data_IF_549231543432
#
_entry.id   IF_549231543432
#
_cell.length_a   1.000
_cell.length_b   1.000
_cell.length_c   1.000
_cell.angle_alpha   90.00
_cell.angle_beta   90.00
_cell.angle_gamma   90.00
#
_symmetry.space_group_name_H-M   'P 1'
#
loop_
_entity.id
_entity.type
_entity.pdbx_description
1 polymer ?
#
# COMPACT_ATOMS: atom_id res chain seq x y z
N UNK A 1 20.25 -11.78 16.14
CA UNK A 1 18.49 -12.61 16.56
C UNK A 1 18.06 -12.00 15.05
N UNK A 2 18.27 -13.18 14.39
CA UNK A 2 17.20 -13.09 13.44
C UNK A 2 16.17 -14.63 12.82
N UNK A 3 15.04 -14.62 13.57
CA UNK A 3 14.32 -15.64 13.22
C UNK A 3 13.71 -15.86 12.12
N UNK A 4 13.55 -16.43 11.01
CA UNK A 4 12.82 -17.45 10.17
C UNK A 4 11.44 -16.69 9.13
N UNK A 5 12.03 -15.58 8.55
CA UNK A 5 10.54 -15.69 7.10
C UNK A 5 10.49 -16.84 6.28
N UNK A 6 11.70 -17.86 6.16
CA UNK A 6 11.47 -18.69 5.34
C UNK A 6 10.35 -19.71 6.15
N UNK A 7 10.09 -19.76 7.19
CA UNK A 7 9.79 -21.11 7.75
C UNK A 7 8.27 -20.91 7.99
N UNK A 8 7.31 -19.83 7.80
CA UNK A 8 5.98 -19.75 7.53
C UNK A 8 5.78 -19.84 6.13
N UNK A 9 6.22 -20.45 5.00
CA UNK A 9 5.52 -20.26 4.32
C UNK A 9 5.53 -22.10 3.36
N UNK A 10 6.49 -22.65 4.23
CA UNK A 10 5.92 -24.23 4.36
C UNK A 10 4.76 -24.82 5.24
N UNK A 11 4.13 -24.14 6.17
CA UNK A 11 3.16 -24.69 7.06
C UNK A 11 1.60 -24.01 6.16
N UNK A 12 1.58 -23.54 4.84
CA UNK A 12 0.46 -22.97 4.95
C UNK A 12 -0.66 -24.24 3.57
N UNK A 13 -0.10 -25.52 3.64
CA UNK A 13 -0.90 -26.43 2.59
C UNK A 13 -1.70 -27.50 3.54
N UNK A 14 -1.79 -27.43 5.22
CA UNK A 14 -2.28 -28.29 5.65
C UNK A 14 -3.22 -27.33 7.29
N UNK A 15 -3.91 -26.22 6.94
CA UNK A 15 -4.43 -25.33 7.58
C UNK A 15 -6.18 -26.23 6.73
N UNK A 16 -7.51 -26.05 7.35
CA UNK A 16 -8.82 -26.56 6.75
C UNK A 16 -8.84 -25.23 6.41
N UNK A 17 -9.72 -24.92 5.37
CA UNK A 17 -10.41 -23.49 4.62
C UNK A 17 -11.44 -23.13 5.86
N UNK A 18 -11.23 -22.15 6.56
CA UNK A 18 -12.59 -21.39 7.55
C UNK A 18 -13.79 -22.22 7.05
N UNK A 19 -14.09 -22.44 7.94
CA UNK A 19 -16.24 -22.77 8.09
C UNK A 19 -16.42 -21.35 7.55
N UNK A 20 -16.75 -21.22 6.24
CA UNK A 20 -17.61 -20.28 6.06
C UNK A 20 -18.80 -20.48 5.61
N UNK A 21 -19.44 -21.46 6.60
CA UNK A 21 -20.82 -21.62 6.30
C UNK A 21 -21.92 -20.84 5.89
N UNK A 22 -22.95 -21.61 4.84
CA UNK A 22 -23.85 -20.13 4.22
C UNK A 22 -24.90 -19.58 5.18
N UNK A 23 -24.56 -20.61 6.74
CA UNK A 23 -24.98 -19.74 7.46
C UNK A 23 -25.35 -18.21 7.97
N UNK A 24 -26.08 -17.20 8.07
CA UNK A 24 -25.72 -16.17 8.60
C UNK A 24 -25.30 -15.73 9.56
N UNK A 25 -24.13 -14.83 9.54
CA UNK A 25 -23.38 -14.55 10.82
C UNK A 25 -24.48 -13.04 11.27
N UNK A 26 -24.50 -12.92 12.52
CA UNK A 26 -24.90 -11.53 13.36
C UNK A 26 -23.46 -10.18 12.85
N UNK A 27 -24.25 -9.07 12.41
CA UNK A 27 -22.96 -8.13 12.11
C UNK A 27 -21.77 -7.85 13.16
N UNK A 28 -22.04 -8.58 14.69
CA UNK A 28 -21.04 -8.27 15.54
C UNK A 28 -20.17 -9.22 15.48
N UNK A 29 -20.51 -11.08 15.30
CA UNK A 29 -19.98 -12.02 14.94
C UNK A 29 -19.02 -12.08 13.56
N UNK A 30 -19.39 -11.11 12.14
CA UNK A 30 -19.25 -11.58 11.31
C UNK A 30 -18.14 -10.13 11.41
N UNK A 31 -17.91 -9.23 11.95
CA UNK A 31 -16.88 -8.17 11.87
C UNK A 31 -15.89 -9.09 12.81
N UNK A 32 -15.81 -9.25 14.01
CA UNK A 32 -14.91 -10.47 14.82
C UNK A 32 -14.35 -11.77 14.07
N UNK A 33 -14.74 -12.06 13.15
CA UNK A 33 -14.46 -13.19 12.15
C UNK A 33 -13.49 -12.14 11.01
N UNK A 34 -13.94 -11.31 10.34
CA UNK A 34 -13.06 -11.10 9.61
C UNK A 34 -11.99 -10.35 10.56
N UNK A 35 -12.01 -9.92 11.51
CA UNK A 35 -10.73 -9.13 12.37
C UNK A 35 -9.71 -10.42 12.91
N UNK A 36 -10.07 -11.43 13.06
CA UNK A 36 -9.41 -12.51 13.95
C UNK A 36 -8.68 -13.28 12.67
N UNK A 37 -9.53 -13.65 11.33
CA UNK A 37 -9.04 -14.12 10.14
C UNK A 37 -8.23 -13.07 9.53
N UNK A 38 -8.46 -11.75 9.55
CA UNK A 38 -7.42 -10.91 8.94
C UNK A 38 -5.85 -10.78 9.63
N UNK A 39 -5.99 -11.13 10.57
CA UNK A 39 -4.88 -10.66 11.80
C UNK A 39 -3.74 -12.02 11.54
N UNK A 40 -4.64 -13.23 11.02
CA UNK A 40 -3.93 -14.75 11.14
C UNK A 40 -3.34 -14.17 9.90
N UNK A 41 -4.21 -14.06 8.96
CA UNK A 41 -3.60 -14.17 7.52
C UNK A 41 -3.09 -13.10 6.91
N UNK A 42 -2.49 -11.89 8.41
CA UNK A 42 -1.84 -10.49 7.57
C UNK A 42 -0.44 -11.01 7.22
N UNK A 43 -0.37 -10.21 5.91
CA UNK A 43 0.62 -10.47 5.34
C UNK A 43 1.54 -8.71 5.66
N UNK A 44 3.02 -8.60 6.11
CA UNK A 44 3.88 -8.11 5.97
C UNK A 44 3.95 -7.49 4.40
N UNK A 45 3.69 -6.27 4.26
CA UNK A 45 4.08 -5.22 3.79
C UNK A 45 4.34 -3.46 4.05
N UNK A 46 5.77 -3.51 3.40
CA UNK A 46 6.50 -2.37 3.74
C UNK A 46 5.66 -0.48 3.96
N UNK A 47 4.15 -1.01 3.20
CA UNK A 47 3.23 0.05 3.60
C UNK A 47 2.25 0.17 4.61
N UNK A 48 2.15 -1.17 4.49
CA UNK A 48 1.26 -1.63 6.34
C UNK A 48 2.23 -1.09 7.98
N UNK A 49 1.19 -0.83 8.52
CA UNK A 49 1.59 -0.61 9.73
C UNK A 49 1.93 0.84 10.49
N UNK A 50 2.26 1.66 9.01
CA UNK A 50 3.25 3.02 9.13
C UNK A 50 2.11 4.09 9.36
N UNK A 51 2.84 5.08 9.99
CA UNK A 51 1.87 6.45 10.63
C UNK A 51 2.52 7.62 9.37
N UNK A 52 2.46 7.17 8.15
CA UNK A 52 2.70 8.41 7.09
C UNK A 52 1.53 8.24 5.90
N UNK A 53 0.65 9.34 5.88
CA UNK A 53 -0.31 8.95 5.12
C UNK A 53 0.08 9.61 3.64
N UNK A 54 0.88 9.94 3.49
CA UNK A 54 1.90 10.38 2.08
C UNK A 54 2.10 8.33 1.83
N UNK A 55 3.05 7.85 1.99
CA UNK A 55 3.55 6.92 2.22
C UNK A 55 2.08 6.00 1.97
N UNK A 56 1.32 6.11 2.61
CA UNK A 56 0.06 5.23 2.46
C UNK A 56 -0.63 5.72 0.78
N UNK A 57 -0.72 7.00 0.45
CA UNK A 57 -1.58 7.26 -0.76
C UNK A 57 -0.68 6.66 -1.57
N UNK A 58 0.63 6.41 -1.97
CA UNK A 58 1.87 6.14 -2.79
C UNK A 58 1.54 4.63 -3.23
N UNK A 59 1.63 4.07 -1.74
CA UNK A 59 0.91 2.69 -2.25
C UNK A 59 -0.63 2.38 -2.72
N UNK A 60 -1.79 3.14 -2.04
CA UNK A 60 -2.68 2.45 -2.78
C UNK A 60 -3.12 3.04 -4.39
N UNK A 61 -2.15 4.56 -4.45
CA UNK A 61 -2.38 4.45 -6.06
C UNK A 61 -0.81 3.72 -6.62
N UNK A 62 -0.15 3.27 -6.35
CA UNK A 62 0.81 1.92 -7.58
C UNK A 62 -0.41 0.55 -7.34
N UNK A 63 -1.20 0.36 -6.42
CA UNK A 63 -1.83 -0.56 -6.48
C UNK A 63 -2.88 -1.02 -7.10
N UNK A 64 -3.50 0.29 -7.45
CA UNK A 64 -4.26 -0.05 -8.59
C UNK A 64 -3.82 0.04 -9.69
N UNK A 65 -5.36 -1.92 -10.18
CA UNK A 65 -4.37 -2.45 -11.45
C UNK A 65 -3.00 -3.08 -11.44
N UNK A 66 -2.62 -3.01 -9.94
CA UNK A 66 -1.39 -3.75 -10.33
C UNK A 66 -0.89 -4.83 -9.05
N UNK A 67 -0.27 -6.06 -9.44
CA UNK A 67 0.41 -6.71 -8.63
C UNK A 67 0.76 -5.99 -7.15
N UNK A 68 0.49 -6.93 -6.32
CA UNK A 68 1.00 -6.56 -4.88
C UNK A 68 2.66 -6.59 -4.72
N UNK A 69 3.13 -7.85 -5.69
CA UNK A 69 4.72 -8.35 -5.80
C UNK A 69 5.67 -7.01 -6.76
N UNK A 70 5.00 -6.65 -7.65
CA UNK A 70 5.44 -5.74 -8.68
C UNK A 70 5.54 -4.54 -7.11
N UNK A 71 4.83 -3.91 -6.87
CA UNK A 71 4.16 -2.80 -6.14
C UNK A 71 5.86 -2.82 -5.11
N UNK A 72 5.92 -3.78 -4.04
CA UNK A 72 6.77 -4.09 -3.23
C UNK A 72 8.14 -3.72 -3.68
N UNK A 73 8.62 -3.67 -5.25
CA UNK A 73 9.97 -3.69 -6.01
C UNK A 73 10.06 -1.95 -6.40
N UNK A 74 9.27 -1.57 -6.21
CA UNK A 74 9.02 -0.02 -6.68
C UNK A 74 8.63 0.62 -5.36
N UNK A 75 8.27 0.45 -4.57
CA UNK A 75 7.72 1.54 -3.72
C UNK A 75 8.50 1.94 -2.93
N UNK A 76 9.76 1.30 -2.24
CA UNK A 76 11.06 1.83 -1.18
C UNK A 76 11.69 2.53 -2.22
N UNK A 77 11.57 2.13 -3.71
CA UNK A 77 12.71 3.31 -4.85
C UNK A 77 11.99 4.72 -4.67
N UNK A 78 10.71 4.63 -4.37
CA UNK A 78 10.23 5.65 -4.72
C UNK A 78 9.96 6.28 -3.47
N UNK A 79 9.85 6.00 -2.44
CA UNK A 79 9.78 6.54 -0.85
C UNK A 79 11.38 7.27 -0.49
N UNK A 80 12.73 6.45 -1.02
CA UNK A 80 13.78 7.32 -0.92
C UNK A 80 13.99 8.53 -1.92
N UNK A 81 13.62 8.93 -3.11
CA UNK A 81 13.23 9.33 -3.71
C UNK A 81 12.08 10.88 -3.83
N UNK A 82 11.10 10.05 -3.25
CA UNK A 82 10.24 11.39 -2.79
C UNK A 82 9.94 11.05 -1.55
N UNK A 83 10.17 11.33 -0.45
CA UNK A 83 9.96 11.20 1.13
C UNK A 83 8.62 11.65 1.19
N UNK A 84 8.41 13.12 0.70
CA UNK A 84 7.03 13.79 0.95
C UNK A 84 6.35 14.37 0.05
N UNK A 85 5.30 14.48 0.53
CA UNK A 85 4.67 15.31 -0.35
C UNK A 85 5.36 16.60 -1.46
N UNK A 86 6.10 17.25 -1.09
CA UNK A 86 6.72 18.47 -1.47
C UNK A 86 7.98 17.59 -2.03
N UNK A 87 8.57 17.01 -1.97
CA UNK A 87 9.83 16.48 -2.64
C UNK A 87 9.15 16.00 -4.09
N UNK A 88 8.01 15.01 -4.31
CA UNK A 88 6.76 14.83 -5.63
C UNK A 88 6.75 15.74 -6.17
N UNK A 89 5.99 16.78 -5.41
CA UNK A 89 5.33 18.42 -6.10
C UNK A 89 6.47 19.09 -6.58
N UNK A 90 8.02 19.33 -6.67
CA UNK A 90 8.41 20.00 -6.96
C UNK A 90 9.47 18.98 -7.91
N UNK A 91 9.30 17.82 -8.02
CA UNK A 91 10.04 16.79 -8.83
C UNK A 91 9.55 16.93 -10.38
N UNK A 92 10.25 16.72 -11.37
CA UNK A 92 10.29 16.90 -12.73
C UNK A 92 9.55 15.93 -13.35
N UNK A 93 8.25 15.91 -14.31
CA UNK A 93 7.96 14.76 -14.50
C UNK A 93 8.51 14.03 -15.26
N UNK A 94 10.01 13.95 -16.03
CA UNK A 94 10.54 13.28 -16.78
C UNK A 94 10.74 12.15 -15.61
N UNK A 95 11.40 12.51 -14.54
CA UNK A 95 11.74 11.79 -13.41
C UNK A 95 11.09 11.17 -12.46
N UNK A 96 9.82 11.31 -12.79
CA UNK A 96 8.38 10.31 -12.07
C UNK A 96 8.15 9.74 -13.35
N UNK A 97 7.68 10.19 -14.47
CA UNK A 97 8.00 8.63 -15.18
C UNK A 97 8.59 7.77 -15.49
N UNK A 98 10.11 8.49 -15.00
CA UNK A 98 10.68 6.89 -15.42
C UNK A 98 10.45 6.33 -14.20
N UNK A 99 10.78 6.50 -12.52
CA UNK A 99 10.66 5.71 -11.78
C UNK A 99 9.61 5.07 -11.46
N UNK A 100 8.45 5.40 -12.14
CA UNK A 100 7.12 4.96 -12.58
C UNK A 100 7.32 3.60 -13.98
N UNK A 101 8.12 3.78 -14.23
CA UNK A 101 7.87 2.81 -15.09
C UNK A 101 7.88 1.43 -15.15
N UNK A 102 7.06 0.69 -15.81
CA UNK A 102 6.66 -0.80 -15.54
C UNK A 102 5.57 -1.27 -14.79
N UNK A 103 4.92 -0.14 -13.94
CA UNK A 103 4.06 0.06 -13.14
C UNK A 103 2.45 -0.24 -13.81
N UNK A 104 2.77 0.27 -14.81
CA UNK A 104 1.74 0.68 -15.95
C UNK A 104 1.21 1.74 -15.72
N UNK A 105 -0.13 2.01 -16.27
CA UNK A 105 -0.61 3.67 -16.23
C UNK A 105 0.12 4.79 -15.85
N UNK A 106 0.81 5.00 -16.94
CA UNK A 106 1.49 6.40 -16.31
C UNK A 106 0.99 7.38 -16.17
N UNK A 107 -0.37 7.73 -16.41
CA UNK A 107 -1.11 8.47 -15.81
C UNK A 107 -1.86 8.56 -14.16
N UNK A 108 -1.37 7.77 -13.70
CA UNK A 108 -1.74 7.32 -12.46
C UNK A 108 -0.54 8.33 -11.82
N UNK A 109 0.80 8.03 -12.05
CA UNK A 109 1.54 8.52 -11.54
C UNK A 109 1.50 10.40 -11.95
N UNK A 110 0.97 11.10 -12.49
CA UNK A 110 0.44 11.96 -13.13
C UNK A 110 -0.15 12.95 -12.12
N UNK A 111 -1.54 12.12 -12.21
CA UNK A 111 -2.57 12.28 -11.31
C UNK A 111 -2.00 12.04 -9.52
N UNK A 112 -0.96 11.85 -8.83
CA UNK A 112 -0.30 11.97 -7.83
C UNK A 112 0.33 12.93 -8.08
N UNK A 113 1.31 13.17 -8.74
CA UNK A 113 2.36 14.35 -8.58
C UNK A 113 1.12 15.78 -8.90
N UNK A 114 0.01 15.85 -9.24
CA UNK A 114 -0.72 16.81 -9.38
C UNK A 114 -1.15 17.45 -8.42
N UNK A 115 -1.54 15.60 -7.42
CA UNK A 115 -2.65 16.16 -6.05
C UNK A 115 -1.03 16.61 -5.35
N UNK A 116 -0.05 16.11 -5.50
CA UNK A 116 0.91 16.10 -4.37
C UNK A 116 1.11 17.84 -4.60
N UNK A 117 0.82 18.56 -6.17
CA UNK A 117 1.51 20.07 -6.00
C UNK A 117 0.36 20.95 -5.83
N UNK A 118 -0.83 20.31 -5.69
CA UNK A 118 -1.83 21.14 -4.91
C UNK A 118 -1.69 21.04 -3.32
N UNK A 119 -1.71 19.86 -2.55
CA UNK A 119 -1.22 19.92 -1.59
C UNK A 119 -0.30 20.57 -1.37
N UNK A 120 0.79 20.80 -1.60
CA UNK A 120 2.05 21.66 -1.62
C UNK A 120 1.73 23.18 -1.29
N UNK A 121 0.95 23.65 -2.73
CA UNK A 121 0.55 24.68 -3.00
C UNK A 121 -0.44 24.97 -1.53
N UNK A 122 -1.65 24.58 -1.43
CA UNK A 122 -2.59 25.07 -0.37
C UNK A 122 -3.16 24.28 0.91
N UNK A 123 -2.35 23.18 0.90
CA UNK A 123 -2.16 23.01 2.24
C UNK A 123 -0.99 22.83 3.04
N UNK A 124 0.17 23.30 2.94
CA UNK A 124 1.63 23.22 3.33
C UNK A 124 2.51 22.44 3.45
N UNK A 125 2.18 21.19 2.18
CA UNK A 125 2.95 20.15 1.86
C UNK A 125 2.35 18.76 3.07
N UNK A 126 0.57 19.20 3.07
CA UNK A 126 0.12 17.96 4.27
C UNK A 126 -1.11 17.67 2.75
N UNK A 127 -1.12 16.38 3.15
CA UNK A 127 -2.78 15.88 2.97
C UNK A 127 -3.93 16.63 3.84
N UNK A 128 -4.81 16.75 2.87
CA UNK A 128 -5.90 16.96 3.76
C UNK A 128 -6.93 16.25 5.30
N UNK A 129 -7.08 16.82 5.89
CA UNK A 129 -7.68 16.24 7.18
C UNK A 129 -8.68 15.85 7.20
N UNK A 130 -9.75 14.69 7.37
CA UNK A 130 -11.37 14.84 7.14
C UNK A 130 -11.76 15.41 8.67
#
# INVERSE_FOLDING_TARGET
MGVSSQARSANRAQEAAPDWSSTPLARAEFVAKVRERGADLYRDLPWRGIDDAYGVLVSEVMLQQTQVARVQRYWGRWMALFPTVDSLAAADTATVLELWQGLGYNRRALALKKACETCSERHGGRLPRT
#
